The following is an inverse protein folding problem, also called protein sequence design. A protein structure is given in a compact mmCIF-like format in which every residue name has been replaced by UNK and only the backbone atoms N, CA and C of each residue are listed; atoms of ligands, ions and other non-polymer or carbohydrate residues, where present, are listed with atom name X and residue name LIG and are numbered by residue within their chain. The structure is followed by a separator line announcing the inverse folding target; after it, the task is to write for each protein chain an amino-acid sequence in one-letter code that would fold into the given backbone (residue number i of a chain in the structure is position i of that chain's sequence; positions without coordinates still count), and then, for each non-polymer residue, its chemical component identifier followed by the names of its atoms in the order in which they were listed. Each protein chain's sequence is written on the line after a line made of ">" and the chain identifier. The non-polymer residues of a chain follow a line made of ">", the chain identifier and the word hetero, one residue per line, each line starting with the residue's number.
data_IF_786065137618
#
_entry.id   IF_786065137618
#
_cell.length_a   1.000
_cell.length_b   1.000
_cell.length_c   1.000
_cell.angle_alpha   90.00
_cell.angle_beta   90.00
_cell.angle_gamma   90.00
#
_symmetry.space_group_name_H-M   'P 1'
#
loop_
_entity.id
_entity.type
_entity.pdbx_description
1 polymer ?
#
# COMPACT_ATOMS: atom_id res chain seq x y z
N UNK A 1 20.83 2.71 19.31
CA UNK A 1 20.70 1.11 18.90
C UNK A 1 19.73 0.73 18.59
N UNK A 2 18.85 0.52 17.59
CA UNK A 2 17.75 -0.01 17.00
C UNK A 2 17.75 -1.23 17.36
N UNK A 3 16.44 -1.68 18.17
CA UNK A 3 16.47 -3.03 18.54
C UNK A 3 16.22 -4.00 16.97
N UNK A 4 16.98 -5.45 16.88
CA UNK A 4 16.95 -6.36 16.12
C UNK A 4 15.70 -6.22 15.02
N UNK A 5 14.66 -6.90 16.77
CA UNK A 5 12.86 -6.92 16.68
C UNK A 5 12.59 -5.68 15.33
N UNK A 6 12.59 -4.23 15.14
CA UNK A 6 12.19 -3.83 14.88
C UNK A 6 12.69 -4.06 13.07
N UNK A 7 13.73 -4.07 12.74
CA UNK A 7 14.23 -4.28 11.60
C UNK A 7 13.56 -5.86 10.90
N UNK A 8 13.66 -6.63 12.18
CA UNK A 8 12.68 -8.05 11.22
C UNK A 8 10.89 -7.14 11.10
N UNK A 9 10.47 -6.38 11.82
CA UNK A 9 9.44 -6.12 11.63
C UNK A 9 9.15 -5.04 10.35
N UNK A 10 10.04 -4.77 9.93
CA UNK A 10 9.96 -3.56 8.72
C UNK A 10 10.26 -4.35 7.83
N UNK A 11 11.29 -5.72 7.91
CA UNK A 11 11.15 -6.28 6.44
C UNK A 11 10.15 -7.03 6.30
N UNK A 12 9.51 -8.07 7.30
CA UNK A 12 7.69 -8.74 7.24
C UNK A 12 7.24 -7.31 6.43
N UNK A 13 6.51 -6.17 6.81
CA UNK A 13 5.96 -5.27 6.51
C UNK A 13 6.26 -4.87 4.89
N UNK A 14 7.40 -4.73 4.27
CA UNK A 14 7.89 -4.49 3.26
C UNK A 14 7.77 -5.26 2.00
N UNK A 15 7.83 -6.92 2.98
CA UNK A 15 7.77 -7.92 1.83
C UNK A 15 6.16 -8.03 1.80
N UNK A 16 5.12 -8.12 2.67
CA UNK A 16 3.83 -7.97 2.83
C UNK A 16 3.58 -6.58 1.81
N UNK A 17 3.88 -5.33 1.56
CA UNK A 17 3.48 -4.48 1.16
C UNK A 17 4.12 -4.77 -0.38
N UNK A 18 4.93 -5.34 -0.75
CA UNK A 18 5.22 -6.17 -1.64
C UNK A 18 4.02 -7.03 -2.72
N UNK A 19 3.36 -8.06 -1.70
CA UNK A 19 2.99 -9.06 -2.03
C UNK A 19 1.59 -8.12 -2.25
N UNK A 20 0.93 -7.38 -1.67
CA UNK A 20 0.03 -6.71 -1.61
C UNK A 20 -0.46 -5.78 -3.24
N UNK A 21 1.09 -5.18 -3.47
CA UNK A 21 1.14 -4.07 -4.63
C UNK A 21 1.34 -5.37 -5.40
N UNK A 22 1.42 -6.67 -5.64
CA UNK A 22 1.34 -7.24 -6.51
C UNK A 22 0.11 -8.41 -6.90
N UNK A 23 -0.48 -7.89 -5.80
CA UNK A 23 -2.30 -8.22 -5.71
C UNK A 23 -2.74 -7.39 -6.43
N UNK A 24 -2.89 -5.71 -6.06
CA UNK A 24 -3.32 -4.92 -6.61
C UNK A 24 -3.32 -4.97 -8.15
N UNK A 25 -2.22 -5.22 -8.52
CA UNK A 25 -1.96 -4.98 -10.09
C UNK A 25 -2.60 -6.27 -11.27
N UNK A 26 -2.63 -7.32 -10.35
CA UNK A 26 -3.52 -8.19 -11.19
C UNK A 26 -4.95 -8.32 -10.43
N UNK A 27 -5.32 -7.49 -9.60
CA UNK A 27 -7.04 -8.11 -9.82
C UNK A 27 -7.85 -6.65 -10.59
N UNK A 28 -8.74 -7.49 -10.77
CA UNK A 28 -10.07 -7.14 -11.49
C UNK A 28 -11.13 -6.31 -11.02
N UNK A 29 -11.71 -6.93 -10.01
CA UNK A 29 -12.60 -6.21 -9.06
C UNK A 29 -11.95 -4.95 -8.22
N UNK A 30 -12.76 -4.02 -8.34
CA UNK A 30 -12.80 -2.94 -8.73
C UNK A 30 -12.77 -2.43 -7.10
N UNK A 31 -13.66 -3.03 -6.20
CA UNK A 31 -14.07 -2.94 -4.46
C UNK A 31 -12.97 -3.47 -3.92
N UNK A 32 -12.48 -5.03 -4.45
CA UNK A 32 -11.19 -5.53 -3.69
C UNK A 32 -9.84 -4.75 -4.15
N UNK A 33 -9.94 -3.94 -5.14
CA UNK A 33 -8.83 -3.35 -5.65
C UNK A 33 -8.40 -2.13 -4.54
N UNK A 34 -9.85 -1.34 -4.06
CA UNK A 34 -9.28 -0.38 -2.57
C UNK A 34 -9.25 -0.81 -1.81
N UNK A 35 -9.60 -1.47 -1.15
CA UNK A 35 -9.24 -2.90 -0.25
C UNK A 35 -8.06 -3.00 0.09
N UNK A 36 -7.51 -3.67 -0.96
CA UNK A 36 -6.21 -3.61 -1.18
C UNK A 36 -5.44 -2.59 -0.90
N UNK A 37 -5.57 -1.74 -1.83
CA UNK A 37 -4.79 -0.51 -1.64
C UNK A 37 -5.09 0.16 -0.21
N UNK A 38 -6.05 0.04 0.28
CA UNK A 38 -6.20 0.79 1.46
C UNK A 38 -5.00 0.06 2.45
N UNK A 39 -5.36 -1.39 2.72
CA UNK A 39 -4.14 -1.94 3.34
C UNK A 39 -2.69 -1.49 3.11
N UNK A 40 -2.59 -1.40 2.23
CA UNK A 40 -1.46 -1.44 1.68
C UNK A 40 -0.76 0.31 1.88
N UNK A 41 -1.57 1.08 1.86
CA UNK A 41 -1.19 2.95 2.39
C UNK A 41 -1.21 2.93 3.83
N UNK A 42 -2.07 1.84 4.71
CA UNK A 42 -1.76 1.24 6.32
C UNK A 42 -0.23 1.14 6.73
N UNK A 43 0.14 -0.03 5.40
CA UNK A 43 1.74 -0.82 5.51
C UNK A 43 2.68 0.37 5.72
N UNK A 44 2.20 1.24 4.46
CA UNK A 44 3.24 2.41 3.89
C UNK A 44 3.26 3.33 5.10
N UNK A 45 2.14 3.49 5.68
CA UNK A 45 2.59 4.85 7.16
C UNK A 45 3.24 4.07 7.87
N UNK A 46 3.08 2.66 8.25
CA UNK A 46 3.91 2.45 9.16
C UNK A 46 5.54 2.13 8.70
N UNK A 47 5.44 2.06 7.77
CA UNK A 47 7.06 2.45 7.08
C UNK A 47 7.73 3.24 6.46
N UNK A 48 6.51 4.91 7.14
CA UNK A 48 6.84 6.42 7.05
C UNK A 48 7.46 6.43 4.95
N UNK A 49 6.44 5.45 4.35
CA UNK A 49 6.50 5.46 2.83
C UNK A 49 5.17 6.75 2.39
N UNK A 50 5.70 7.98 1.94
CA UNK A 50 5.07 8.39 1.50
C UNK A 50 4.28 8.72 -0.09
N UNK A 51 3.14 8.13 -0.69
CA UNK A 51 2.87 8.00 -2.09
C UNK A 51 1.79 8.78 -2.73
N UNK A 52 1.27 9.81 -1.46
CA UNK A 52 0.12 10.62 -1.83
C UNK A 52 0.03 11.28 -2.84
N UNK A 53 1.86 11.88 -3.36
CA UNK A 53 1.55 13.05 -4.59
C UNK A 53 2.86 12.15 -5.81
N UNK A 54 2.87 10.80 -5.83
CA UNK A 54 3.42 9.96 -6.47
C UNK A 54 2.21 9.32 -7.75
N UNK A 55 2.20 10.25 -8.42
CA UNK A 55 1.63 9.67 -9.92
C UNK A 55 2.15 8.62 -10.57
N UNK A 56 2.73 8.32 -10.08
CA UNK A 56 3.77 6.79 -11.30
C UNK A 56 2.99 5.47 -10.21
N UNK A 57 3.03 5.95 -9.13
CA UNK A 57 2.20 4.87 -8.56
C UNK A 57 1.52 4.35 -8.54
N UNK A 58 0.59 5.49 -8.45
CA UNK A 58 -1.10 5.60 -8.62
C UNK A 58 -1.39 5.40 -9.78
N UNK A 59 -0.56 5.42 -11.17
CA UNK A 59 -0.57 5.30 -12.74
C UNK A 59 -0.77 3.33 -12.69
N UNK A 60 0.74 2.82 -11.77
CA UNK A 60 1.26 1.77 -12.24
C UNK A 60 -0.18 0.75 -11.38
N UNK A 61 -0.80 1.20 -10.37
CA UNK A 61 -1.62 -0.13 -10.20
C UNK A 61 -3.28 0.45 -10.39
N UNK A 62 -3.31 1.23 -11.15
CA UNK A 62 -4.57 1.71 -12.00
C UNK A 62 -5.61 2.63 -10.75
N UNK A 63 -5.18 2.96 -9.80
CA UNK A 63 -5.86 3.49 -8.86
C UNK A 63 -5.66 5.00 -8.57
N UNK A 64 -7.24 5.76 -8.47
CA UNK A 64 -7.41 7.44 -8.66
C UNK A 64 -6.94 7.62 -7.21
N UNK A 65 -6.45 8.13 -5.97
CA UNK A 65 -6.19 7.94 -4.62
C UNK A 65 -7.30 8.60 -4.38
N UNK A 66 -8.09 9.77 -4.74
CA UNK A 66 -9.71 10.50 -4.51
C UNK A 66 -10.22 9.21 -4.22
N UNK A 67 -10.41 8.54 -5.53
CA UNK A 67 -11.54 7.31 -4.93
C UNK A 67 -11.32 6.69 -3.51
N UNK A 68 -10.19 6.25 -3.20
CA UNK A 68 -9.85 5.72 -2.29
C UNK A 68 -10.19 6.07 -0.53
N UNK A 69 -9.57 7.49 -0.95
CA UNK A 69 -10.15 8.69 0.46
C UNK A 69 -11.65 8.99 0.42
N UNK A 70 -12.22 8.66 -0.83
CA UNK A 70 -13.77 8.44 -0.73
C UNK A 70 -14.71 7.32 -0.08
N UNK A 71 -13.17 6.12 -0.41
CA UNK A 71 -14.19 4.95 0.16
C UNK A 71 -14.08 4.77 1.70
N UNK A 72 -13.19 6.10 2.31
CA UNK A 72 -12.37 5.04 3.54
C UNK A 72 -13.53 6.54 4.68
N UNK A 73 -14.20 6.90 3.56
CA UNK A 73 -15.10 8.44 4.19
C UNK A 73 -16.87 7.83 4.70
#
# INVERSE_FOLDING_TARGET
>A
MGTPMRADFHHLMREEANRLLSHIKNETDQNRKYQLCSMLLEIYEELDIDVQENASFWGDIQINYRDVVGHLS
#
